data_IF_166385226894
#
_entry.id   IF_166385226894
#
_cell.length_a   1.000
_cell.length_b   1.000
_cell.length_c   1.000
_cell.angle_alpha   90.00
_cell.angle_beta   90.00
_cell.angle_gamma   90.00
#
_symmetry.space_group_name_H-M   'P 1'
#
loop_
_entity.id
_entity.type
_entity.pdbx_description
1 polymer ?
#
# COMPACT_ATOMS: atom_id res chain seq x y z
N UNK A 1 2.03 11.47 7.59
CA UNK A 1 1.54 11.86 6.91
C UNK A 1 1.74 12.70 5.51
N UNK A 2 2.83 13.35 6.47
CA UNK A 2 3.41 14.40 5.36
C UNK A 2 4.19 13.97 4.25
N UNK A 3 4.79 12.83 4.55
CA UNK A 3 5.39 11.70 2.92
C UNK A 3 4.60 11.39 2.17
N UNK A 4 3.10 11.09 2.32
CA UNK A 4 1.98 10.36 1.91
C UNK A 4 1.62 11.76 0.67
N UNK A 5 1.56 13.03 1.73
CA UNK A 5 1.00 14.40 0.91
C UNK A 5 1.88 14.61 -0.27
N UNK A 6 3.44 14.79 -0.01
CA UNK A 6 4.43 15.25 -0.98
C UNK A 6 4.39 13.68 -2.35
N UNK A 7 3.63 12.86 -1.73
CA UNK A 7 3.69 11.56 -2.87
C UNK A 7 2.71 11.95 -3.85
N UNK A 8 1.24 11.96 -3.30
CA UNK A 8 0.34 12.54 -3.77
C UNK A 8 0.62 13.75 -5.21
N UNK A 9 0.96 14.65 -3.96
CA UNK A 9 1.29 15.93 -5.04
C UNK A 9 2.50 15.75 -6.16
N UNK A 10 3.55 15.23 -6.28
CA UNK A 10 4.33 14.53 -6.88
C UNK A 10 3.58 13.69 -8.19
N UNK A 11 2.80 12.72 -7.99
CA UNK A 11 1.83 12.27 -9.11
C UNK A 11 1.29 12.79 -9.70
N UNK A 12 0.35 13.85 -8.81
CA UNK A 12 -0.52 14.90 -9.25
C UNK A 12 0.28 15.92 -10.38
N UNK A 13 1.12 16.24 -9.52
CA UNK A 13 1.76 17.20 -10.83
C UNK A 13 2.26 16.81 -12.00
N UNK A 14 2.92 15.57 -12.05
CA UNK A 14 3.04 14.40 -13.03
C UNK A 14 2.07 14.22 -13.95
N UNK A 15 1.15 13.82 -13.58
CA UNK A 15 0.26 13.36 -14.34
C UNK A 15 -1.04 14.12 -15.20
N UNK A 16 -1.49 15.53 -13.98
CA UNK A 16 -2.08 15.89 -13.90
C UNK A 16 -4.02 14.93 -13.93
N UNK A 17 -4.32 15.17 -14.77
CA UNK A 17 -5.69 14.88 -15.20
C UNK A 17 -5.66 13.35 -15.20
N UNK A 18 -4.91 13.25 -16.26
CA UNK A 18 -4.27 11.53 -15.94
C UNK A 18 -3.92 10.64 -15.75
N UNK A 19 -3.77 10.94 -14.72
CA UNK A 19 -3.85 10.11 -13.37
C UNK A 19 -4.77 9.21 -13.38
N UNK A 20 -5.96 9.15 -13.88
CA UNK A 20 -7.05 8.27 -14.04
C UNK A 20 -6.72 6.75 -14.44
N UNK A 21 -5.57 6.92 -15.60
CA UNK A 21 -5.10 6.13 -16.94
C UNK A 21 -3.89 5.59 -16.14
N UNK A 22 -3.74 6.00 -14.51
CA UNK A 22 -2.17 5.11 -14.10
C UNK A 22 -2.53 4.40 -13.05
N UNK A 23 -3.09 3.59 -13.14
CA UNK A 23 -3.90 2.69 -11.88
C UNK A 23 -3.03 1.45 -11.13
N UNK A 24 -1.81 1.65 -11.38
CA UNK A 24 -0.65 1.17 -10.85
C UNK A 24 -0.08 2.18 -9.23
N UNK A 25 -0.05 3.55 -9.78
CA UNK A 25 0.64 4.65 -9.13
C UNK A 25 -0.66 4.82 -8.08
N UNK A 26 -2.44 4.62 -8.57
CA UNK A 26 -3.56 4.89 -7.84
C UNK A 26 -3.41 3.79 -7.17
N UNK A 27 -3.60 2.75 -6.96
CA UNK A 27 -3.12 1.60 -6.04
C UNK A 27 -2.06 1.76 -5.17
N UNK A 28 -1.37 1.92 -5.81
CA UNK A 28 0.13 2.13 -4.43
C UNK A 28 -0.35 3.33 -2.85
N UNK A 29 -1.27 4.33 -3.78
CA UNK A 29 -1.23 5.38 -3.07
C UNK A 29 -2.51 4.64 -2.24
N UNK A 30 -3.65 3.97 -2.85
CA UNK A 30 -5.08 3.28 -1.99
C UNK A 30 -4.51 2.62 -0.58
N UNK A 31 -3.52 1.73 -1.12
CA UNK A 31 -2.42 0.62 -0.47
C UNK A 31 -1.93 1.83 0.73
N UNK A 32 -0.99 2.36 0.75
CA UNK A 32 -0.87 3.53 1.85
C UNK A 32 -1.69 3.69 2.33
N UNK A 33 -2.93 4.55 1.79
CA UNK A 33 -3.95 5.55 2.47
C UNK A 33 -5.08 4.44 3.61
N UNK A 34 -4.87 2.97 2.88
CA UNK A 34 -5.53 1.99 3.90
C UNK A 34 -4.92 1.65 4.91
N UNK A 35 -3.48 1.18 4.95
CA UNK A 35 -2.91 1.00 6.09
C UNK A 35 -2.63 2.19 6.89
N UNK A 36 -2.81 3.20 6.87
CA UNK A 36 -2.23 4.14 7.04
C UNK A 36 -3.70 4.64 8.23
N UNK A 37 -4.69 4.95 7.64
CA UNK A 37 -6.16 4.78 8.40
C UNK A 37 -6.17 3.28 9.61
N UNK A 38 -5.75 2.00 8.98
CA UNK A 38 -5.95 1.13 9.59
C UNK A 38 -5.41 1.31 11.16
N UNK A 39 -3.73 1.68 10.72
CA UNK A 39 -3.13 1.91 12.13
C UNK A 39 -3.72 2.98 12.90
N UNK A 40 -4.26 3.91 12.60
CA UNK A 40 -4.62 4.98 13.36
C UNK A 40 -5.88 4.49 13.82
N UNK A 41 -6.71 3.51 13.17
CA UNK A 41 -7.97 3.12 14.06
C UNK A 41 -7.44 1.84 15.73
N UNK A 42 -6.75 1.08 14.86
CA UNK A 42 -5.66 -0.02 16.10
C UNK A 42 -5.44 0.94 17.18
N UNK A 43 -4.35 2.06 16.78
CA UNK A 43 -3.99 2.93 17.91
C UNK A 43 -5.19 3.35 18.92
N UNK A 44 -5.89 4.10 18.24
CA UNK A 44 -7.51 4.51 18.99
C UNK A 44 -8.16 3.40 19.35
N UNK A 45 -8.00 2.32 18.83
CA UNK A 45 -9.16 1.50 20.05
C UNK A 45 -7.99 0.97 21.10
N UNK A 46 -6.77 0.67 21.04
CA UNK A 46 -5.64 0.40 22.24
C UNK A 46 -5.61 1.41 23.40
N UNK A 47 -5.82 2.72 22.34
CA UNK A 47 -5.09 3.71 23.90
C UNK A 47 -7.13 3.72 24.48
N UNK A 48 -7.88 3.72 23.81
CA UNK A 48 -9.18 3.56 24.80
C UNK A 48 -8.86 2.51 25.83
N UNK A 49 -8.84 1.28 24.93
CA UNK A 49 -8.71 0.24 26.18
C UNK A 49 -7.83 0.76 27.32
N UNK A 50 -6.94 1.03 27.39
CA UNK A 50 -5.76 1.57 28.41
C UNK A 50 -6.27 2.74 29.09
N UNK A 51 -7.31 3.33 28.73
CA UNK A 51 -7.85 4.44 29.16
C UNK A 51 -8.70 3.79 30.51
N UNK A 52 -9.48 2.90 29.86
CA UNK A 52 -10.46 2.25 30.47
C UNK A 52 -10.35 0.88 31.39
N UNK A 53 -8.60 0.81 31.49
CA UNK A 53 -8.22 0.16 32.22
C UNK A 53 -8.60 -1.75 31.65
N UNK A 54 -8.69 -1.87 30.38
CA UNK A 54 -9.18 -3.23 30.16
C UNK A 54 -7.96 -4.24 30.57
N UNK A 55 -9.01 -5.45 31.23
CA UNK A 55 -7.80 -6.83 31.47
C UNK A 55 -6.48 -7.18 30.52
N UNK A 56 -7.20 -6.85 29.42
CA UNK A 56 -6.18 -7.12 27.91
C UNK A 56 -5.53 -6.49 27.29
N UNK A 57 -5.17 -5.44 27.80
CA UNK A 57 -4.58 -4.02 27.04
C UNK A 57 -3.15 -4.80 27.06
N UNK A 58 -2.35 -5.28 27.66
CA UNK A 58 -1.14 -6.29 27.02
C UNK A 58 -1.19 -7.26 25.67
N UNK A 59 -2.45 -7.79 25.72
CA UNK A 59 -2.38 -8.58 24.57
C UNK A 59 -2.72 -7.27 23.51
N UNK A 60 -3.43 -6.30 23.67
CA UNK A 60 -4.26 -5.65 22.58
C UNK A 60 -2.29 -4.45 22.29
N UNK A 61 -1.38 -4.25 23.12
CA UNK A 61 -0.30 -3.61 22.64
C UNK A 61 0.44 -4.81 21.72
N UNK A 62 0.29 -6.03 21.95
CA UNK A 62 1.31 -6.79 21.05
C UNK A 62 0.55 -6.88 19.91
N UNK A 63 -0.98 -6.86 20.07
CA UNK A 63 -1.12 -6.70 18.12
C UNK A 63 -1.15 -5.24 18.10
N UNK A 64 -0.61 -4.06 18.48
CA UNK A 64 -0.15 -2.82 17.70
C UNK A 64 0.86 -3.05 17.11
N UNK A 65 2.24 -3.98 18.08
CA UNK A 65 3.45 -3.66 17.62
C UNK A 65 3.48 -4.45 16.54
N UNK A 66 2.45 -5.87 16.34
CA UNK A 66 2.62 -6.79 15.53
C UNK A 66 2.06 -5.94 13.74
N UNK A 67 1.26 -5.39 14.15
CA UNK A 67 0.66 -4.82 13.17
C UNK A 67 0.99 -3.76 12.57
N UNK A 68 1.53 -2.86 13.61
CA UNK A 68 2.76 -1.59 12.94
C UNK A 68 3.54 -2.18 12.24
N UNK A 69 4.21 -2.96 12.39
CA UNK A 69 5.19 -3.55 11.93
C UNK A 69 5.15 -4.19 10.67
N UNK A 70 4.17 -4.76 10.51
CA UNK A 70 4.02 -5.36 9.56
C UNK A 70 3.20 -4.21 7.77
N UNK A 71 2.61 -3.40 8.37
CA UNK A 71 2.09 -1.94 7.93
C UNK A 71 2.92 -1.38 7.23
N UNK A 72 3.58 -0.99 8.21
CA UNK A 72 5.09 -0.24 8.15
C UNK A 72 5.95 -0.42 7.21
N UNK A 73 5.74 -2.12 6.96
CA UNK A 73 6.43 -2.67 6.07
C UNK A 73 6.20 -2.19 4.32
N UNK A 74 4.53 -2.50 4.30
CA UNK A 74 4.00 -2.50 2.81
C UNK A 74 3.96 -1.31 2.89
N UNK A 75 3.95 0.10 3.44
CA UNK A 75 3.98 1.14 3.39
C UNK A 75 5.24 1.90 2.89
N UNK A 76 6.29 1.58 3.18
CA UNK A 76 7.54 1.82 2.78
C UNK A 76 7.89 0.69 1.28
N UNK A 77 7.21 -0.23 1.24
CA UNK A 77 7.78 -1.23 0.11
C UNK A 77 6.38 -0.06 -1.09
N UNK A 78 5.18 0.34 -1.23
CA UNK A 78 4.74 0.98 -1.70
C UNK A 78 5.07 2.33 -2.36
N UNK A 79 5.55 2.88 -1.18
CA UNK A 79 6.72 3.95 -1.48
C UNK A 79 7.64 3.95 -2.38
N UNK A 80 8.96 3.15 -2.06
CA UNK A 80 9.86 3.01 -3.30
C UNK A 80 9.20 2.43 -4.35
N UNK A 81 8.19 2.33 -4.37
CA UNK A 81 7.13 1.46 -5.91
C UNK A 81 6.61 3.09 -6.71
N UNK A 82 6.85 3.61 -5.56
CA UNK A 82 6.49 5.53 -6.47
C UNK A 82 7.38 5.78 -7.81
N UNK A 83 8.13 5.88 -7.02
CA UNK A 83 9.65 6.38 -8.27
C UNK A 83 10.27 4.67 -9.18
N UNK A 84 10.59 3.76 -8.13
CA UNK A 84 11.05 2.82 -8.98
C UNK A 84 10.55 1.65 -8.78
N UNK A 85 9.92 1.19 -9.99
CA UNK A 85 8.90 0.49 -10.30
C UNK A 85 9.25 -0.40 -11.42
N UNK A 86 8.66 -1.68 -11.53
CA UNK A 86 8.41 -2.60 -12.84
C UNK A 86 7.25 -2.55 -14.02
N UNK A 87 6.32 -1.54 -13.74
CA UNK A 87 4.39 -1.07 -14.29
C UNK A 87 4.82 -1.66 -15.65
N UNK A 88 6.05 -1.09 -16.58
CA UNK A 88 5.75 -1.19 -18.28
C UNK A 88 6.50 -2.24 -17.98
N UNK A 89 7.31 -3.47 -18.03
CA UNK A 89 7.50 -4.52 -17.68
C UNK A 89 6.03 -5.14 -17.48
N UNK A 90 5.67 -5.47 -16.56
CA UNK A 90 4.37 -5.81 -16.25
C UNK A 90 3.13 -5.81 -17.43
N UNK A 91 3.12 -3.95 -17.68
CA UNK A 91 2.31 -4.00 -19.05
C UNK A 91 2.61 -4.91 -20.06
N UNK A 92 4.30 -4.70 -20.85
CA UNK A 92 4.91 -5.45 -21.87
C UNK A 92 4.37 -6.93 -21.59
N UNK A 93 4.70 -7.55 -20.42
CA UNK A 93 4.44 -9.22 -20.08
C UNK A 93 2.90 -9.12 -20.64
N UNK A 94 2.04 -8.25 -19.63
CA UNK A 94 0.32 -8.80 -20.30
C UNK A 94 0.05 -8.30 -21.58
N UNK A 95 0.66 -7.72 -22.76
CA UNK A 95 0.18 -7.62 -23.78
C UNK A 95 0.64 -8.69 -24.51
N UNK A 96 2.16 -9.34 -24.24
CA UNK A 96 2.45 -10.84 -24.94
C UNK A 96 1.44 -11.86 -23.98
N UNK A 97 1.30 -12.02 -23.01
CA UNK A 97 0.68 -12.84 -22.95
C UNK A 97 -1.09 -12.81 -23.40
N UNK A 98 -1.73 -11.75 -23.41
CA UNK A 98 -2.68 -11.41 -24.07
C UNK A 98 -2.79 -11.95 -25.84
N UNK A 99 -1.62 -11.51 -26.09
CA UNK A 99 -1.22 -11.47 -27.89
C UNK A 99 -0.89 -13.25 -27.96
N UNK A 100 -0.44 -14.27 -27.01
CA UNK A 100 -0.54 -15.22 -27.46
C UNK A 100 -1.58 -16.66 -27.07
N UNK A 101 -2.54 -16.07 -26.02
CA UNK A 101 -3.88 -16.44 -25.72
C UNK A 101 -3.40 -17.82 -24.84
N UNK A 102 -2.69 -18.10 -24.76
CA UNK A 102 -2.41 -19.16 -23.63
C UNK A 102 -0.40 -18.94 -23.04
N UNK A 103 -0.47 -19.82 -22.17
CA UNK A 103 0.70 -19.83 -21.52
C UNK A 103 1.94 -20.14 -22.17
N UNK A 104 2.92 -19.32 -22.49
CA UNK A 104 3.71 -19.71 -23.44
C UNK A 104 5.27 -20.33 -22.70
N UNK A 105 5.54 -19.94 -21.32
CA UNK A 105 6.55 -21.27 -20.43
C UNK A 105 5.97 -22.55 -20.54
N UNK A 106 4.95 -22.86 -21.06
CA UNK A 106 4.51 -24.52 -21.08
C UNK A 106 5.55 -25.41 -21.52
N UNK A 107 6.35 -26.08 -20.67
CA UNK A 107 7.62 -27.33 -21.09
C UNK A 107 7.46 -28.41 -21.24
N UNK A 108 5.74 -28.47 -20.64
CA UNK A 108 5.07 -30.04 -20.94
C UNK A 108 4.46 -30.57 -22.16
#
# INVERSE_FOLDING_TARGET
TRELASAVDRILRKHGKDIIGKQFASNRLAEIMIDLFVWACVMARVNSAIEAKAKDVEAQLRIVEVFAGRAGSRIRANFRKIDDNDDEHIKALSDHAFELGKFGWDTL
#
